data_IF_148458429969
#
_entry.id   IF_148458429969
#
_cell.length_a   1.000
_cell.length_b   1.000
_cell.length_c   1.000
_cell.angle_alpha   90.00
_cell.angle_beta   90.00
_cell.angle_gamma   90.00
#
_symmetry.space_group_name_H-M   'P 1'
#
loop_
_entity.id
_entity.type
_entity.pdbx_description
1 polymer ?
#
# COMPACT_ATOMS: atom_id res chain seq x y z
N UNK A 1 20.77 25.87 24.84
CA UNK A 1 20.11 24.83 23.42
C UNK A 1 20.99 25.17 22.43
N UNK A 2 20.87 24.56 21.79
CA UNK A 2 21.92 24.19 20.74
C UNK A 2 21.03 23.96 19.39
N UNK A 3 21.13 24.46 18.19
CA UNK A 3 20.24 24.02 16.70
C UNK A 3 20.82 22.74 16.31
N UNK A 4 22.22 22.33 16.64
CA UNK A 4 22.69 20.99 15.96
C UNK A 4 23.51 20.52 16.73
N UNK A 5 23.99 19.26 16.56
CA UNK A 5 25.05 18.83 17.41
C UNK A 5 26.27 19.12 17.11
N UNK A 6 26.83 19.28 18.27
CA UNK A 6 28.44 19.68 18.46
C UNK A 6 29.18 18.38 19.15
N UNK A 7 30.28 17.96 18.93
CA UNK A 7 30.90 17.29 19.53
C UNK A 7 31.40 18.01 20.81
N UNK A 8 31.51 19.38 20.92
CA UNK A 8 31.70 20.04 22.51
C UNK A 8 30.84 21.36 22.62
N UNK A 9 30.41 20.81 24.06
CA UNK A 9 29.18 21.84 24.28
C UNK A 9 29.87 23.47 24.74
N UNK A 10 29.33 24.62 23.61
CA UNK A 10 30.04 25.78 23.70
C UNK A 10 29.79 26.57 24.73
N UNK A 11 29.05 26.27 26.11
CA UNK A 11 28.75 26.54 27.33
C UNK A 11 29.13 25.85 28.22
N UNK A 12 30.38 24.32 28.43
CA UNK A 12 30.90 24.44 29.49
C UNK A 12 32.07 23.62 29.25
N UNK A 13 32.14 23.54 27.58
CA UNK A 13 33.56 23.20 27.07
C UNK A 13 33.63 21.69 27.27
N UNK A 14 33.12 21.28 27.69
CA UNK A 14 33.21 19.49 27.57
C UNK A 14 33.01 19.18 26.29
N UNK A 15 33.56 17.67 26.11
CA UNK A 15 32.74 17.10 24.92
C UNK A 15 31.77 15.97 25.50
N UNK A 16 31.10 15.62 24.69
CA UNK A 16 30.26 14.24 24.47
C UNK A 16 28.63 14.53 25.49
N UNK A 17 28.70 16.36 25.79
CA UNK A 17 27.48 16.29 26.92
C UNK A 17 26.23 16.32 26.18
N UNK A 18 26.10 16.63 24.63
CA UNK A 18 25.11 17.03 24.33
C UNK A 18 24.54 15.88 24.03
N UNK A 19 22.78 15.75 24.47
CA UNK A 19 21.82 14.83 24.53
C UNK A 19 20.60 15.77 23.19
N UNK A 20 20.53 15.07 22.37
CA UNK A 20 19.11 15.21 21.63
C UNK A 20 17.78 15.17 22.63
N UNK A 21 17.17 16.42 22.64
CA UNK A 21 16.07 16.32 22.86
C UNK A 21 14.67 16.08 21.86
N UNK A 22 14.18 14.92 21.44
CA UNK A 22 12.92 14.98 20.97
C UNK A 22 12.19 15.49 21.15
N UNK A 23 11.68 17.07 20.80
CA UNK A 23 10.10 17.63 21.57
C UNK A 23 9.61 17.09 20.62
N UNK A 24 8.53 16.54 21.22
CA UNK A 24 7.20 15.93 20.71
C UNK A 24 6.39 17.35 20.47
N UNK A 25 6.55 17.45 19.03
CA UNK A 25 5.57 18.41 18.48
C UNK A 25 3.77 18.04 19.13
N UNK A 26 3.39 19.05 19.73
CA UNK A 26 1.94 19.32 20.22
C UNK A 26 0.94 18.39 18.98
N UNK A 27 0.20 17.18 20.33
CA UNK A 27 -0.83 16.32 19.98
C UNK A 27 -1.93 16.77 19.35
N UNK A 28 -2.13 16.64 17.94
CA UNK A 28 -3.20 16.15 16.90
C UNK A 28 -4.00 15.28 17.45
N UNK A 29 -5.03 14.97 17.49
CA UNK A 29 -5.79 13.87 17.46
C UNK A 29 -5.23 12.95 16.92
N UNK A 30 -4.79 11.66 17.34
CA UNK A 30 -4.19 10.81 17.01
C UNK A 30 -5.49 9.16 16.93
N UNK A 31 -5.86 9.37 15.97
CA UNK A 31 -7.02 8.02 15.66
C UNK A 31 -6.18 7.03 15.84
N UNK A 32 -6.38 6.23 16.99
CA UNK A 32 -5.73 4.78 16.84
C UNK A 32 -5.41 3.77 16.05
N UNK A 33 -4.33 4.01 15.14
CA UNK A 33 -3.40 3.39 13.94
C UNK A 33 -2.99 2.08 15.01
N UNK A 34 -3.47 0.74 15.24
CA UNK A 34 -3.60 0.02 15.77
C UNK A 34 -2.41 -0.57 14.49
N UNK A 35 -1.20 -1.27 15.45
CA UNK A 35 0.16 -2.01 14.46
C UNK A 35 1.59 -0.60 14.44
N UNK A 36 2.88 -0.99 14.72
CA UNK A 36 4.23 -0.98 14.70
C UNK A 36 4.06 1.23 15.00
N UNK A 37 3.28 1.69 15.81
CA UNK A 37 3.75 2.63 16.24
C UNK A 37 4.50 3.03 17.35
N UNK A 38 5.32 2.47 17.71
CA UNK A 38 6.39 2.42 18.94
C UNK A 38 6.22 2.84 20.55
N UNK A 39 5.07 2.55 20.50
CA UNK A 39 4.31 2.17 21.17
C UNK A 39 4.18 0.98 22.06
N UNK A 40 5.31 0.32 22.99
CA UNK A 40 5.24 -1.15 23.92
C UNK A 40 3.55 -1.25 23.83
N UNK A 41 3.12 -2.20 23.49
CA UNK A 41 2.08 -3.03 23.63
C UNK A 41 2.01 -4.07 24.67
N UNK A 42 0.71 -4.20 25.71
CA UNK A 42 0.89 -5.03 26.87
C UNK A 42 1.42 -6.30 26.03
N UNK A 43 1.97 -7.35 26.84
CA UNK A 43 2.24 -8.90 26.33
C UNK A 43 1.99 -9.51 26.57
N UNK A 44 0.23 -9.91 25.72
CA UNK A 44 -0.83 -11.32 25.57
C UNK A 44 -0.45 -12.26 25.14
N UNK A 45 -0.71 -13.21 25.70
CA UNK A 45 -1.10 -14.80 25.07
C UNK A 45 -2.02 -15.10 23.86
N UNK A 46 -1.32 -15.35 23.35
CA UNK A 46 -1.96 -16.06 21.95
C UNK A 46 -3.78 -16.21 22.00
N UNK A 47 -3.66 -16.99 22.88
CA UNK A 47 -5.22 -17.47 23.73
C UNK A 47 -6.21 -16.28 23.89
N UNK A 48 -5.70 -15.68 24.99
CA UNK A 48 -6.42 -14.07 25.41
C UNK A 48 -6.53 -12.87 23.84
N UNK A 49 -5.84 -13.34 22.61
CA UNK A 49 -6.40 -12.07 22.09
C UNK A 49 -7.45 -12.76 21.37
N UNK A 50 -8.33 -11.53 20.76
CA UNK A 50 -9.71 -12.37 19.55
C UNK A 50 -9.70 -11.97 18.40
N UNK A 51 -10.20 -13.39 18.28
CA UNK A 51 -10.08 -13.76 16.87
C UNK A 51 -10.87 -13.43 16.01
N UNK A 52 -11.05 -12.47 15.20
CA UNK A 52 -12.01 -12.23 14.49
C UNK A 52 -11.99 -13.22 13.36
N UNK A 53 -13.21 -14.13 12.74
CA UNK A 53 -13.13 -14.75 11.28
C UNK A 53 -13.82 -13.71 10.20
N UNK A 54 -12.58 -13.32 9.71
CA UNK A 54 -12.32 -12.02 8.75
C UNK A 54 -13.19 -13.06 7.44
N UNK A 55 -14.39 -12.43 6.92
CA UNK A 55 -14.69 -13.23 6.12
C UNK A 55 -13.76 -13.04 4.44
N UNK A 56 -13.06 -13.85 4.04
CA UNK A 56 -12.94 -13.98 2.85
C UNK A 56 -13.18 -13.43 1.82
N UNK A 57 -12.52 -12.85 0.77
CA UNK A 57 -13.40 -12.66 -0.59
C UNK A 57 -12.63 -13.46 -1.62
N UNK A 58 -14.10 -14.44 -2.36
CA UNK A 58 -13.21 -15.47 -3.39
C UNK A 58 -13.08 -14.64 -4.47
N UNK A 59 -11.90 -15.24 -5.01
CA UNK A 59 -12.03 -14.85 -6.24
C UNK A 59 -12.54 -16.24 -7.55
N UNK A 60 -12.46 -16.07 -8.69
CA UNK A 60 -12.77 -16.94 -9.61
C UNK A 60 -11.74 -18.37 -9.84
N UNK A 61 -10.52 -17.37 -9.35
CA UNK A 61 -9.11 -18.37 -9.57
C UNK A 61 -9.24 -19.46 -7.96
N UNK A 62 -9.39 -20.22 -8.46
CA UNK A 62 -9.43 -21.89 -6.87
C UNK A 62 -7.95 -21.94 -6.90
N UNK A 63 -6.86 -21.77 -7.79
CA UNK A 63 -5.65 -21.42 -7.18
C UNK A 63 -4.95 -20.62 -6.37
N UNK A 64 -5.15 -19.08 -6.85
CA UNK A 64 -5.49 -18.34 -6.06
C UNK A 64 -5.72 -18.35 -4.45
N UNK A 65 -7.44 -18.85 -4.51
CA UNK A 65 -7.60 -18.74 -3.24
C UNK A 65 -7.50 -19.87 -2.52
N UNK A 66 -6.55 -21.02 -2.86
CA UNK A 66 -5.58 -21.80 -2.05
C UNK A 66 -4.66 -21.26 -1.54
N UNK A 67 -3.86 -20.68 -2.44
CA UNK A 67 -2.19 -19.86 -1.89
C UNK A 67 -2.82 -18.87 -1.31
N UNK A 68 -4.46 -17.76 -1.22
CA UNK A 68 -4.44 -17.26 -0.20
C UNK A 68 -5.13 -17.22 0.87
N UNK A 69 -5.21 -19.19 1.23
CA UNK A 69 -6.19 -19.58 2.23
C UNK A 69 -7.14 -19.51 2.21
N UNK A 70 -8.26 -19.15 1.28
CA UNK A 70 -9.39 -19.29 0.87
C UNK A 70 -9.76 -18.38 0.39
N UNK A 71 -9.26 -16.48 0.07
CA UNK A 71 -9.77 -15.84 -0.52
C UNK A 71 -8.49 -14.58 0.03
N UNK A 72 -8.95 -13.29 -0.32
CA UNK A 72 -8.90 -12.37 0.06
C UNK A 72 -9.16 -11.31 1.31
N UNK A 73 -7.99 -11.01 2.35
CA UNK A 73 -8.83 -10.94 3.76
C UNK A 73 -8.99 -9.29 3.63
N UNK A 74 -9.72 -8.67 3.93
CA UNK A 74 -9.93 -7.12 3.75
C UNK A 74 -8.92 -6.71 5.00
N UNK A 75 -8.62 -5.54 4.50
CA UNK A 75 -7.34 -5.18 4.68
C UNK A 75 -5.90 -5.34 4.43
N UNK A 76 -5.52 -6.66 3.87
CA UNK A 76 -4.60 -7.12 3.45
C UNK A 76 -3.70 -6.79 2.16
N UNK A 77 -2.46 -6.69 2.44
CA UNK A 77 -1.89 -6.60 1.33
C UNK A 77 -1.01 -7.71 0.30
N UNK A 78 -1.30 -7.47 -0.27
CA UNK A 78 -0.86 -8.90 -1.22
C UNK A 78 0.56 -8.56 -2.41
N UNK A 79 1.35 -8.85 -2.25
CA UNK A 79 2.45 -8.13 -3.13
C UNK A 79 2.48 -9.32 -4.48
N UNK A 80 2.46 -8.93 -5.49
CA UNK A 80 2.29 -10.19 -6.75
C UNK A 80 3.87 -10.13 -7.65
N UNK A 81 5.00 -11.13 -6.83
CA UNK A 81 6.02 -11.22 -8.10
C UNK A 81 6.32 -12.13 -8.93
N UNK A 82 6.87 -11.80 -10.06
CA UNK A 82 7.31 -12.78 -10.77
C UNK A 82 8.05 -11.74 -12.57
N UNK A 83 8.55 -13.35 -13.25
CA UNK A 83 9.12 -12.62 -14.22
C UNK A 83 8.59 -11.62 -15.05
N UNK A 84 9.04 -10.88 -15.81
CA UNK A 84 8.20 -10.01 -17.04
C UNK A 84 7.70 -11.30 -17.95
N UNK A 85 6.53 -11.18 -18.30
CA UNK A 85 5.61 -11.74 -19.32
C UNK A 85 4.87 -13.19 -18.52
N UNK A 86 5.06 -13.47 -17.08
CA UNK A 86 4.34 -14.10 -16.28
C UNK A 86 2.65 -14.38 -16.05
N UNK A 87 2.67 -13.24 -16.35
CA UNK A 87 0.87 -13.01 -16.43
C UNK A 87 0.29 -12.52 -15.40
N UNK A 88 1.15 -11.30 -14.72
CA UNK A 88 0.60 -10.92 -13.48
C UNK A 88 -0.27 -9.61 -13.83
N UNK A 89 -0.14 -8.79 -14.63
CA UNK A 89 -1.46 -8.26 -14.86
C UNK A 89 -2.53 -8.89 -15.65
N UNK A 90 -2.38 -9.79 -16.36
CA UNK A 90 -3.38 -10.63 -16.67
C UNK A 90 -4.27 -11.13 -15.45
N UNK A 91 -3.62 -11.95 -14.68
CA UNK A 91 -4.40 -12.91 -13.47
C UNK A 91 -4.93 -11.49 -12.28
N UNK A 92 -4.24 -10.34 -12.39
CA UNK A 92 -4.77 -9.08 -11.50
C UNK A 92 -5.92 -8.54 -12.32
N UNK A 93 -6.21 -8.24 -13.57
CA UNK A 93 -7.55 -8.00 -14.01
C UNK A 93 -8.39 -8.86 -13.97
N UNK A 94 -8.28 -10.46 -14.05
CA UNK A 94 -9.22 -11.21 -14.38
C UNK A 94 -9.96 -11.69 -12.73
N UNK A 95 -8.68 -11.25 -11.36
CA UNK A 95 -9.21 -10.96 -10.33
C UNK A 95 -10.15 -10.16 -9.55
N UNK A 96 -9.61 -9.00 -10.44
CA UNK A 96 -10.32 -7.79 -10.18
C UNK A 96 -11.59 -7.52 -10.77
N UNK A 97 -11.80 -7.93 -12.21
CA UNK A 97 -13.10 -8.46 -12.90
C UNK A 97 -14.31 -8.80 -12.19
N UNK A 98 -13.34 -9.64 -11.47
CA UNK A 98 -14.60 -11.31 -11.15
C UNK A 98 -15.28 -10.98 -9.46
N UNK A 99 -14.12 -9.92 -8.77
CA UNK A 99 -14.29 -8.97 -7.42
C UNK A 99 -15.62 -8.17 -7.90
N UNK A 100 -15.37 -7.11 -8.67
CA UNK A 100 -16.22 -5.69 -9.59
C UNK A 100 -17.70 -6.46 -9.35
N UNK A 101 -18.38 -7.00 -9.46
CA UNK A 101 -19.49 -7.55 -9.84
C UNK A 101 -19.98 -7.28 -7.93
N UNK A 102 -19.21 -7.41 -7.28
CA UNK A 102 -19.99 -7.18 -5.63
C UNK A 102 -18.69 -6.66 -4.62
N UNK A 103 -17.77 -6.04 -5.05
CA UNK A 103 -16.88 -4.78 -4.49
C UNK A 103 -16.81 -3.84 -5.55
N UNK A 104 -16.31 -2.49 -5.00
CA UNK A 104 -15.55 -1.56 -5.42
C UNK A 104 -14.04 -1.50 -5.94
N UNK A 105 -14.06 -1.79 -6.63
CA UNK A 105 -12.72 -2.13 -7.51
C UNK A 105 -12.15 -1.14 -8.44
N UNK A 106 -10.93 -0.76 -8.20
CA UNK A 106 -10.00 0.45 -8.74
C UNK A 106 -8.83 -0.14 -9.21
N UNK A 107 -8.27 -0.18 -10.55
CA UNK A 107 -7.39 -0.82 -11.40
C UNK A 107 -6.50 0.34 -11.67
N UNK A 108 -5.25 0.82 -11.03
CA UNK A 108 -3.93 1.83 -11.48
C UNK A 108 -3.64 1.08 -12.20
N UNK A 109 -3.13 1.85 -13.44
CA UNK A 109 -2.13 1.07 -14.57
C UNK A 109 -0.99 2.69 -14.73
N UNK A 110 0.23 2.01 -14.37
CA UNK A 110 1.46 2.85 -14.58
C UNK A 110 2.19 2.40 -15.58
N UNK A 111 1.98 1.51 -16.16
CA UNK A 111 2.88 1.10 -17.29
C UNK A 111 2.28 0.72 -18.90
N UNK A 112 1.13 0.70 -18.71
CA UNK A 112 -0.07 0.41 -19.79
C UNK A 112 -0.84 1.51 -19.72
N UNK A 113 -1.33 1.67 -21.28
CA UNK A 113 -2.65 2.77 -21.38
C UNK A 113 -3.61 2.01 -21.24
N UNK A 114 -5.06 2.69 -20.91
CA UNK A 114 -6.03 3.03 -20.92
C UNK A 114 -6.97 1.40 -21.54
N UNK A 115 -6.18 1.90 -23.11
CA UNK A 115 -6.67 1.27 -24.27
C UNK A 115 -6.07 -0.21 -24.00
N UNK A 116 -4.62 -0.18 -23.94
CA UNK A 116 -4.58 -1.67 -23.83
C UNK A 116 -4.91 -2.69 -22.46
N UNK A 117 -5.54 -2.21 -21.50
CA UNK A 117 -5.76 -2.86 -20.41
C UNK A 117 -7.29 -3.27 -20.80
N UNK A 118 -8.61 -1.71 -21.34
CA UNK A 118 -9.58 -2.54 -22.29
C UNK A 118 -9.83 -3.06 -23.34
N UNK A 119 -8.08 -3.29 -24.31
CA UNK A 119 -8.36 -4.19 -25.33
C UNK A 119 -8.24 -5.98 -24.47
N UNK A 120 -7.22 -5.87 -23.60
CA UNK A 120 -6.41 -7.49 -22.76
C UNK A 120 -8.14 -7.87 -22.45
N UNK A 121 -8.71 -6.73 -21.38
CA UNK A 121 -10.17 -7.82 -21.05
C UNK A 121 -10.67 -8.15 -21.86
N UNK A 122 -11.02 -7.23 -22.93
CA UNK A 122 -12.10 -7.49 -24.15
C UNK A 122 -11.51 -9.10 -24.62
N UNK A 123 -10.20 -9.32 -24.93
CA UNK A 123 -9.52 -10.64 -25.25
C UNK A 123 -10.06 -11.57 -24.47
N UNK A 124 -10.08 -11.57 -22.93
CA UNK A 124 -9.98 -12.40 -21.86
C UNK A 124 -11.49 -12.81 -21.24
N UNK A 125 -12.18 -11.91 -22.39
CA UNK A 125 -13.67 -11.92 -22.19
C UNK A 125 -14.40 -11.30 -20.40
N UNK A 126 -14.06 -10.51 -20.02
CA UNK A 126 -13.71 -10.14 -18.74
C UNK A 126 -15.16 -8.65 -18.53
N UNK A 127 -16.01 -9.15 -17.55
CA UNK A 127 -16.66 -7.84 -17.45
C UNK A 127 -15.96 -6.39 -17.40
N UNK A 128 -15.71 -5.44 -18.44
CA UNK A 128 -15.77 -4.62 -18.41
C UNK A 128 -16.15 -3.21 -18.06
N UNK A 129 -17.71 -2.91 -17.70
CA UNK A 129 -18.68 -2.17 -17.27
C UNK A 129 -18.34 -2.06 -15.81
N UNK A 130 -17.86 -2.85 -14.82
CA UNK A 130 -17.65 -2.89 -13.32
C UNK A 130 -16.82 -2.57 -12.77
N UNK A 131 -15.23 -2.85 -13.51
CA UNK A 131 -14.13 -2.08 -13.07
C UNK A 131 -13.84 -0.37 -13.35
N UNK A 132 -13.35 0.10 -12.09
CA UNK A 132 -12.98 1.46 -12.41
C UNK A 132 -11.54 1.07 -12.62
N UNK A 133 -11.10 1.92 -14.11
CA UNK A 133 -9.38 2.05 -13.94
C UNK A 133 -9.04 3.46 -14.60
N UNK A 134 -7.74 3.36 -13.75
CA UNK A 134 -6.87 4.98 -14.30
C UNK A 134 -5.20 4.85 -14.30
N UNK A 135 -4.67 5.53 -15.53
CA UNK A 135 -3.89 5.66 -15.81
C UNK A 135 -2.76 6.19 -14.86
N UNK A 136 -2.11 5.91 -13.75
CA UNK A 136 -1.05 7.04 -12.85
C UNK A 136 -0.15 6.71 -12.74
N UNK A 137 0.68 7.49 -12.25
CA UNK A 137 1.87 6.65 -11.70
C UNK A 137 2.26 7.66 -10.20
N UNK A 138 1.92 8.61 -10.01
CA UNK A 138 1.81 9.66 -8.55
C UNK A 138 0.48 9.15 -7.41
N UNK A 139 1.49 8.68 -6.47
CA UNK A 139 0.17 7.93 -5.49
C UNK A 139 -0.27 8.66 -4.58
N UNK A 140 0.09 10.33 -4.54
CA UNK A 140 -0.73 11.34 -4.43
C UNK A 140 -2.28 11.76 -5.22
N UNK A 141 -1.75 10.86 -6.35
CA UNK A 141 -3.12 11.51 -7.18
C UNK A 141 -4.03 10.16 -7.24
N UNK A 142 -3.45 8.57 -7.21
CA UNK A 142 -4.14 7.82 -6.31
C UNK A 142 -5.39 7.44 -5.11
N UNK A 143 -4.44 8.38 -4.61
CA UNK A 143 -5.08 8.68 -2.92
C UNK A 143 -6.05 9.72 -3.40
N UNK A 144 -6.01 10.63 -3.71
CA UNK A 144 -7.26 11.46 -4.41
C UNK A 144 -8.65 10.39 -5.10
N UNK A 145 -8.25 9.79 -5.66
CA UNK A 145 -9.03 8.44 -6.68
C UNK A 145 -9.40 7.75 -5.18
N UNK A 146 -8.68 7.29 -4.50
CA UNK A 146 -8.94 6.36 -3.16
C UNK A 146 -10.37 7.23 -2.38
N UNK A 147 -9.92 8.30 -1.68
CA UNK A 147 -11.15 9.28 -0.97
C UNK A 147 -12.27 9.82 -1.94
N UNK A 148 -12.28 9.57 -3.13
CA UNK A 148 -13.00 10.32 -4.09
C UNK A 148 -14.52 8.37 -4.28
N UNK A 149 -13.31 7.67 -4.39
CA UNK A 149 -14.36 5.90 -5.28
C UNK A 149 -14.45 5.35 -4.20
N UNK A 150 -13.53 5.69 -2.80
CA UNK A 150 -13.39 4.43 -1.81
C UNK A 150 -13.66 3.17 -2.37
N UNK A 151 -12.47 2.39 -2.68
CA UNK A 151 -12.52 1.43 -3.37
C UNK A 151 -12.60 0.22 -2.17
N UNK A 152 -13.28 -1.48 -2.51
CA UNK A 152 -13.01 -1.93 -1.58
C UNK A 152 -11.62 -3.01 -1.84
N UNK A 153 -11.30 -2.71 -3.05
CA UNK A 153 -9.89 -3.26 -3.61
C UNK A 153 -9.00 -2.36 -4.48
N UNK A 154 -8.13 -2.27 -3.94
CA UNK A 154 -7.00 -1.47 -5.55
C UNK A 154 -5.78 -2.32 -5.31
N UNK A 155 -5.78 -2.15 -6.97
CA UNK A 155 -4.79 -3.05 -7.75
C UNK A 155 -3.82 -1.78 -8.26
N UNK A 156 -2.40 -1.94 -7.92
CA UNK A 156 -1.55 -1.15 -8.53
C UNK A 156 -0.44 -2.21 -9.34
N UNK A 157 -0.58 -1.48 -10.87
CA UNK A 157 0.17 -2.39 -11.87
C UNK A 157 1.01 -1.62 -12.61
N UNK A 158 2.61 -1.40 -12.16
CA UNK A 158 3.19 -2.06 -11.33
C UNK A 158 3.56 -0.54 -10.04
N UNK A 159 3.74 -1.33 -9.22
CA UNK A 159 4.39 -0.55 -8.14
C UNK A 159 5.77 0.35 -8.60
N UNK A 160 6.21 -0.86 -9.28
CA UNK A 160 7.86 -0.13 -10.03
C UNK A 160 7.90 1.11 -11.07
N UNK A 161 6.62 1.46 -11.56
CA UNK A 161 6.79 2.83 -11.69
C UNK A 161 5.94 3.90 -11.15
N UNK A 162 5.55 4.08 -9.91
CA UNK A 162 5.13 4.60 -8.88
C UNK A 162 6.14 5.45 -8.27
N UNK A 163 5.67 6.72 -8.35
CA UNK A 163 6.66 7.44 -7.35
C UNK A 163 5.45 8.12 -6.56
N UNK A 164 6.21 8.77 -4.83
CA UNK A 164 5.68 10.45 -4.11
C UNK A 164 6.36 10.97 -4.10
N UNK A 165 6.24 12.30 -4.27
CA UNK A 165 6.08 13.71 -3.99
C UNK A 165 6.97 13.90 -2.95
N UNK A 166 6.58 12.73 -2.16
CA UNK A 166 7.68 13.25 -0.35
C UNK A 166 9.21 12.63 -0.98
N UNK A 167 9.64 12.28 -2.39
CA UNK A 167 10.35 11.72 -2.47
C UNK A 167 11.26 12.59 -3.13
N UNK A 168 12.62 13.32 -3.10
CA UNK A 168 13.14 14.05 -4.73
C UNK A 168 14.02 12.50 -5.45
N UNK A 169 13.95 11.86 -5.13
CA UNK A 169 14.43 10.05 -5.88
C UNK A 169 13.56 9.61 -7.12
N UNK A 170 14.51 9.30 -8.24
CA UNK A 170 13.44 9.09 -9.27
C UNK A 170 13.03 7.73 -9.51
N UNK A 171 11.71 7.71 -9.58
CA UNK A 171 10.38 6.38 -10.05
C UNK A 171 11.80 5.23 -10.20
N UNK A 172 11.19 4.24 -9.90
CA UNK A 172 11.21 2.84 -9.96
C UNK A 172 12.90 2.82 -8.88
N UNK A 173 13.29 3.92 -8.18
CA UNK A 173 14.26 3.67 -7.21
C UNK A 173 13.81 2.92 -6.26
N UNK A 174 14.77 2.17 -5.35
CA UNK A 174 14.15 1.27 -3.88
C UNK A 174 13.34 2.21 -3.26
N UNK A 175 14.18 3.35 -2.34
CA UNK A 175 13.58 4.46 -1.97
C UNK A 175 12.04 4.61 -2.26
N UNK A 176 11.77 4.96 -3.71
CA UNK A 176 10.63 4.84 -3.95
C UNK A 176 9.63 4.63 -3.71
N UNK A 177 9.53 2.69 -3.78
CA UNK A 177 9.19 1.45 -4.26
C UNK A 177 8.80 0.85 -2.66
N UNK A 178 9.59 1.27 -1.71
CA UNK A 178 9.44 1.58 -0.31
C UNK A 178 8.85 2.50 0.57
N UNK A 179 9.12 3.38 -0.26
CA UNK A 179 7.98 4.44 0.47
C UNK A 179 6.55 4.40 0.14
N UNK A 180 6.26 4.18 -1.65
CA UNK A 180 5.12 3.94 -1.76
C UNK A 180 4.40 2.68 -1.22
N UNK A 181 5.20 1.45 -0.79
CA UNK A 181 4.22 0.53 -0.60
C UNK A 181 3.79 1.00 1.06
N UNK A 182 4.77 1.43 1.90
CA UNK A 182 4.94 1.63 3.02
C UNK A 182 3.29 2.56 3.08
N UNK A 183 3.29 3.34 2.15
CA UNK A 183 2.23 4.36 2.15
C UNK A 183 0.83 3.44 1.91
N UNK A 184 0.67 2.79 1.11
CA UNK A 184 -0.45 2.14 0.37
C UNK A 184 -1.08 1.66 1.59
N UNK A 185 0.00 0.21 1.85
CA UNK A 185 -0.36 -0.16 3.51
C UNK A 185 -0.85 0.27 4.61
N UNK A 186 -0.43 1.69 4.53
CA UNK A 186 -1.13 2.55 5.90
C UNK A 186 -1.86 3.25 5.46
N UNK A 187 -2.70 3.09 4.44
CA UNK A 187 -3.94 3.62 4.21
C UNK A 187 -5.14 2.49 4.64
#
# INVERSE_FOLDING_TARGET
EHAKWQGQCQSCGEWNTLSQLSVAAGSSATTQRGGYSGQLAPLQTLGSVPTMDNERWRTESGELNRVLGGGLVPGSAILMGGAPGAGKSTLLLQVVSGLAERKRCLYITGEESLAQVALRAKRLKLPVDVVSVAAQTSLEAVFEYWDDYKPDVLVVDSIQVMHSEALETLPGSVSQVREVAARLVQR
#
